data_IF_907654679232
#
_entry.id   IF_907654679232
#
_cell.length_a   1.000
_cell.length_b   1.000
_cell.length_c   1.000
_cell.angle_alpha   90.00
_cell.angle_beta   90.00
_cell.angle_gamma   90.00
#
_symmetry.space_group_name_H-M   'P 1'
#
loop_
_entity.id
_entity.type
_entity.pdbx_description
1 polymer ?
#
# COMPACT_ATOMS: atom_id res chain seq x y z
N UNK A 1 -12.65 -6.42 -13.96
CA UNK A 1 -13.08 -4.65 -13.59
C UNK A 1 -12.19 -3.80 -13.82
N UNK A 2 -12.78 -2.22 -14.05
CA UNK A 2 -11.62 -1.31 -14.60
C UNK A 2 -11.86 -0.17 -13.47
N UNK A 3 -10.18 -0.11 -13.39
CA UNK A 3 -10.28 1.39 -12.00
C UNK A 3 -9.40 2.37 -12.82
N UNK A 4 -10.24 3.24 -12.57
CA UNK A 4 -9.58 4.39 -13.41
C UNK A 4 -8.56 5.61 -12.27
N UNK A 5 -7.27 5.95 -12.49
CA UNK A 5 -7.33 6.83 -11.70
C UNK A 5 -8.21 8.12 -11.47
N UNK A 6 -7.99 8.48 -9.98
CA UNK A 6 -8.67 9.70 -9.83
C UNK A 6 -7.88 11.14 -9.87
N UNK A 7 -6.86 10.76 -8.34
CA UNK A 7 -5.88 11.34 -7.86
C UNK A 7 -5.45 10.58 -7.07
N UNK A 8 -4.02 11.28 -7.09
CA UNK A 8 -3.22 10.60 -5.87
C UNK A 8 -2.32 11.70 -4.89
N UNK A 9 -2.39 11.73 -3.74
CA UNK A 9 -2.12 12.61 -2.56
C UNK A 9 -0.67 11.98 -1.87
N UNK A 10 0.16 12.86 -1.92
CA UNK A 10 1.31 12.32 -1.40
C UNK A 10 2.00 13.12 -0.32
N UNK A 11 2.63 12.82 0.53
CA UNK A 11 3.28 14.02 1.78
C UNK A 11 4.72 13.27 1.90
N UNK A 12 5.54 13.80 1.93
CA UNK A 12 6.77 13.47 2.41
C UNK A 12 7.57 14.38 3.75
N UNK A 13 8.08 13.44 4.06
CA UNK A 13 8.53 13.97 5.49
C UNK A 13 10.21 14.15 5.15
N UNK A 14 11.04 15.04 6.01
CA UNK A 14 12.36 15.43 5.54
C UNK A 14 13.05 13.91 6.02
N UNK A 15 12.66 12.91 7.10
CA UNK A 15 13.43 11.54 7.58
C UNK A 15 12.63 10.81 6.68
N UNK A 16 12.37 11.27 5.48
CA UNK A 16 12.25 9.78 4.07
C UNK A 16 11.22 8.98 4.18
N UNK A 17 10.17 9.50 5.41
CA UNK A 17 8.65 9.33 5.97
C UNK A 17 7.57 9.39 4.29
N UNK A 18 6.88 8.82 4.00
CA UNK A 18 6.02 9.03 2.99
C UNK A 18 4.74 8.76 3.55
N UNK A 19 3.33 9.20 2.72
CA UNK A 19 2.07 8.89 3.47
C UNK A 19 1.30 9.13 2.17
N UNK A 20 0.89 8.52 1.45
CA UNK A 20 -0.02 8.32 -0.05
C UNK A 20 -1.38 7.72 0.13
N UNK A 21 -2.29 8.70 -0.41
CA UNK A 21 -3.41 8.17 -1.01
C UNK A 21 -3.49 7.69 -2.20
N UNK A 22 -3.72 6.80 -2.88
CA UNK A 22 -4.66 6.90 -4.46
C UNK A 22 -5.63 6.46 -4.26
N UNK A 23 -6.30 7.64 -5.28
CA UNK A 23 -7.87 7.23 -5.31
C UNK A 23 -8.57 6.43 -6.49
N UNK A 24 -9.08 5.89 -7.22
CA UNK A 24 -9.26 5.08 -8.08
C UNK A 24 -10.82 5.43 -8.18
N UNK A 25 -11.34 5.43 -9.24
CA UNK A 25 -12.91 5.16 -9.32
C UNK A 25 -13.17 4.05 -10.41
N UNK A 26 -14.49 2.90 -9.87
CA UNK A 26 -14.64 2.24 -10.60
C UNK A 26 -15.66 2.33 -11.63
N UNK A 27 -15.66 1.61 -12.32
CA UNK A 27 -16.68 1.95 -13.43
C UNK A 27 -17.91 0.87 -13.37
N UNK A 28 -18.40 -0.21 -11.90
CA UNK A 28 -19.11 -0.59 -11.48
C UNK A 28 -19.68 -0.42 -10.14
N UNK A 29 -21.00 -0.67 -9.88
CA UNK A 29 -21.33 -0.32 -8.45
C UNK A 29 -20.59 -1.04 -7.41
N UNK A 30 -19.94 -0.68 -6.41
CA UNK A 30 -19.19 -1.53 -5.34
C UNK A 30 -20.35 -1.89 -4.82
N UNK A 31 -20.23 -3.22 -4.63
CA UNK A 31 -21.00 -4.13 -3.76
C UNK A 31 -20.36 -4.94 -2.68
N UNK A 32 -20.44 -4.73 -0.74
CA UNK A 32 -19.94 -5.50 0.32
C UNK A 32 -19.60 -7.38 -0.78
N UNK A 33 -20.92 -7.76 -0.92
CA UNK A 33 -20.75 -9.16 -1.78
C UNK A 33 -19.27 -9.62 -2.33
N UNK A 34 -19.16 -8.52 -2.96
CA UNK A 34 -18.23 -8.66 -4.30
C UNK A 34 -16.50 -8.08 -3.89
N UNK A 35 -16.64 -7.33 -2.68
CA UNK A 35 -15.24 -7.35 -1.93
C UNK A 35 -13.90 -8.31 -2.03
N UNK A 36 -14.29 -9.80 -2.21
CA UNK A 36 -13.15 -10.61 -2.25
C UNK A 36 -12.35 -10.49 -3.96
N UNK A 37 -13.60 -10.03 -4.96
CA UNK A 37 -13.44 -10.25 -6.49
C UNK A 37 -13.05 -8.85 -6.76
N UNK A 38 -13.11 -7.76 -5.91
CA UNK A 38 -13.08 -6.45 -6.14
C UNK A 38 -11.13 -5.95 -5.55
N UNK A 39 -10.87 -6.57 -4.56
CA UNK A 39 -9.83 -6.69 -3.99
C UNK A 39 -8.89 -7.65 -4.85
N UNK A 40 -9.17 -8.97 -5.66
CA UNK A 40 -8.23 -9.40 -6.62
C UNK A 40 -8.00 -9.11 -7.85
N UNK A 41 -9.01 -7.90 -8.27
CA UNK A 41 -9.17 -7.49 -9.26
C UNK A 41 -8.12 -6.33 -9.14
N UNK A 42 -8.18 -5.73 -8.16
CA UNK A 42 -7.33 -4.32 -7.76
C UNK A 42 -6.06 -4.82 -7.49
N UNK A 43 -5.54 -5.73 -6.69
CA UNK A 43 -4.21 -6.62 -6.58
C UNK A 43 -3.49 -7.10 -8.02
N UNK A 44 -3.99 -6.90 -9.17
CA UNK A 44 -3.43 -6.78 -10.65
C UNK A 44 -3.38 -5.15 -11.37
N UNK A 45 -3.41 -4.67 -10.38
CA UNK A 45 -3.55 -3.33 -11.29
C UNK A 45 -1.76 -2.60 -11.17
N UNK A 46 -1.65 -1.81 -11.46
CA UNK A 46 -0.36 -0.88 -11.91
C UNK A 46 -0.12 -0.49 -10.22
N UNK A 47 -1.18 -0.10 -9.67
CA UNK A 47 -1.09 0.80 -8.00
C UNK A 47 -0.06 -0.47 -6.98
N UNK A 48 -0.31 -1.48 -7.26
CA UNK A 48 0.78 -2.69 -6.27
C UNK A 48 1.67 -2.71 -6.86
N UNK A 49 1.87 -2.17 -8.09
CA UNK A 49 3.44 -2.40 -8.44
C UNK A 49 4.69 -1.29 -8.30
N UNK A 50 5.61 -1.44 -7.07
CA UNK A 50 6.71 -0.20 -6.57
C UNK A 50 7.03 -0.04 -7.58
N UNK A 51 6.70 1.55 -8.18
CA UNK A 51 7.71 2.40 -9.00
C UNK A 51 7.48 2.25 -10.44
N UNK A 52 5.73 1.55 -10.64
CA UNK A 52 5.18 1.09 -11.83
C UNK A 52 5.65 2.49 -12.91
N UNK A 53 5.68 3.45 -12.07
CA UNK A 53 6.37 4.24 -13.50
C UNK A 53 7.34 4.52 -14.28
N UNK A 54 8.54 4.22 -13.32
CA UNK A 54 9.99 4.14 -14.19
C UNK A 54 10.08 2.88 -14.73
N UNK A 55 9.59 1.94 -13.95
CA UNK A 55 9.83 0.30 -13.85
C UNK A 55 8.62 -0.47 -13.67
N UNK A 56 7.95 -0.62 -14.91
CA UNK A 56 6.73 -1.53 -15.33
C UNK A 56 6.59 -3.08 -15.18
N UNK A 57 8.25 -2.90 -15.51
CA UNK A 57 7.83 -4.67 -15.88
C UNK A 57 8.86 -5.39 -14.46
N UNK A 58 8.84 -3.98 -13.71
CA UNK A 58 9.23 -5.16 -11.86
C UNK A 58 10.94 -3.97 -12.37
N UNK A 59 11.47 -4.19 -10.24
CA UNK A 59 13.14 -3.43 -10.75
C UNK A 59 14.17 -4.39 -10.97
N UNK A 60 14.96 -4.38 -11.31
CA UNK A 60 16.35 -5.31 -11.70
C UNK A 60 17.33 -4.71 -10.30
N UNK A 61 17.66 -5.74 -9.35
CA UNK A 61 18.58 -5.61 -8.38
C UNK A 61 19.81 -6.22 -8.35
N UNK A 62 20.98 -5.90 -8.38
CA UNK A 62 22.25 -6.34 -8.05
C UNK A 62 22.68 -6.11 -6.29
N UNK A 63 22.74 -6.84 -5.84
CA UNK A 63 23.01 -6.76 -4.07
C UNK A 63 24.58 -7.75 -3.97
N UNK A 64 25.67 -6.79 -3.43
CA UNK A 64 26.69 -7.43 -2.92
C UNK A 64 26.49 -7.37 -1.84
N UNK A 65 27.01 -8.68 -0.72
CA UNK A 65 27.11 -9.08 1.01
C UNK A 65 28.11 -8.76 1.14
N UNK A 66 28.07 -8.26 2.21
CA UNK A 66 29.59 -8.26 3.29
C UNK A 66 30.33 -9.21 2.77
N UNK A 67 30.66 -10.37 2.55
CA UNK A 67 31.15 -11.11 1.80
C UNK A 67 32.09 -11.38 0.53
N UNK A 68 31.31 -10.11 -0.84
CA UNK A 68 31.67 -9.74 -1.63
C UNK A 68 30.72 -10.89 -2.72
N UNK A 69 29.34 -11.63 -2.06
CA UNK A 69 28.85 -12.30 -2.80
C UNK A 69 27.65 -11.52 -3.78
N UNK A 70 28.16 -11.73 -4.73
CA UNK A 70 26.49 -11.00 -5.70
C UNK A 70 25.35 -11.68 -6.10
N UNK A 71 24.52 -11.15 -5.61
CA UNK A 71 23.27 -11.67 -5.99
C UNK A 71 22.57 -10.98 -7.09
N UNK A 72 21.83 -11.70 -8.16
CA UNK A 72 20.90 -10.94 -8.72
C UNK A 72 19.31 -11.14 -9.09
N UNK A 73 18.63 -10.25 -8.91
CA UNK A 73 17.20 -10.38 -8.66
C UNK A 73 16.34 -9.44 -10.57
N UNK A 74 15.67 -9.80 -11.08
CA UNK A 74 15.53 -9.52 -12.38
C UNK A 74 13.83 -9.49 -12.69
N UNK A 75 13.64 -8.29 -12.97
CA UNK A 75 11.86 -8.02 -13.05
C UNK A 75 11.23 -8.53 -11.72
N UNK A 76 11.84 -8.17 -10.58
CA UNK A 76 10.90 -8.36 -9.38
C UNK A 76 9.40 -6.88 -9.19
N UNK A 77 8.88 -8.03 -8.92
CA UNK A 77 7.86 -6.71 -8.51
C UNK A 77 6.81 -7.28 -7.58
N UNK A 78 6.77 -6.25 -6.25
CA UNK A 78 6.59 -5.88 -5.33
C UNK A 78 5.91 -4.78 -4.36
N UNK A 79 5.18 -4.75 -3.29
CA UNK A 79 4.36 -3.98 -2.96
C UNK A 79 4.75 -3.84 -1.41
N UNK A 80 5.24 -3.03 -0.84
CA UNK A 80 6.29 -2.44 0.32
C UNK A 80 7.09 -3.79 0.39
N UNK A 81 6.65 -4.79 1.35
CA UNK A 81 7.58 -5.89 1.36
C UNK A 81 6.94 -6.92 1.23
N UNK A 82 5.91 -7.04 0.15
CA UNK A 82 5.54 -8.23 -0.38
C UNK A 82 5.22 -9.09 -1.81
N UNK A 83 5.78 -9.67 -2.36
CA UNK A 83 5.64 -9.85 -3.67
C UNK A 83 4.44 -9.83 -4.34
N UNK A 84 3.68 -9.11 -5.24
CA UNK A 84 2.57 -9.14 -5.58
C UNK A 84 1.89 -9.54 -5.85
N UNK A 85 2.28 -10.96 -6.89
CA UNK A 85 1.85 -12.22 -7.46
C UNK A 85 1.41 -13.18 -6.18
N UNK A 86 2.00 -12.94 -4.68
CA UNK A 86 1.70 -14.02 -3.93
C UNK A 86 0.39 -13.09 -2.76
N UNK A 87 -0.11 -11.99 -3.58
CA UNK A 87 -0.79 -11.33 -2.38
C UNK A 87 -2.17 -12.05 -3.09
N UNK A 88 -2.95 -12.06 -2.32
CA UNK A 88 -4.68 -12.48 -2.45
C UNK A 88 -5.50 -11.68 -1.54
N UNK A 89 -6.56 -11.88 -1.86
CA UNK A 89 -7.60 -10.97 -1.05
C UNK A 89 -7.76 -11.31 0.01
N UNK A 90 -7.18 -12.74 0.55
CA UNK A 90 -7.53 -13.06 2.10
C UNK A 90 -6.29 -12.66 3.12
N UNK A 91 -5.04 -12.04 2.35
CA UNK A 91 -4.56 -10.96 2.91
C UNK A 91 -4.76 -9.36 3.59
N UNK A 92 -5.84 -9.08 3.42
CA UNK A 92 -6.36 -8.17 3.64
C UNK A 92 -7.74 -8.24 4.63
N UNK A 93 -7.17 -7.86 5.69
CA UNK A 93 -8.52 -7.86 6.79
C UNK A 93 -9.17 -6.84 6.65
N UNK A 94 -10.58 -7.02 7.52
CA UNK A 94 -11.28 -6.25 7.27
C UNK A 94 -11.11 -5.62 8.60
N UNK A 95 -11.41 -4.34 8.84
CA UNK A 95 -11.50 -3.41 9.99
C UNK A 95 -11.81 -2.11 10.50
N UNK A 96 -12.36 -2.15 11.13
CA UNK A 96 -13.24 -0.73 12.00
C UNK A 96 -12.63 0.18 11.40
N UNK A 97 -13.30 1.85 11.25
CA UNK A 97 -12.93 2.67 11.01
C UNK A 97 -11.96 3.65 11.70
N UNK A 98 -12.53 3.25 13.04
CA UNK A 98 -11.61 3.78 14.52
C UNK A 98 -10.50 3.22 14.88
N UNK A 99 -10.26 1.60 14.23
CA UNK A 99 -9.60 0.50 14.38
C UNK A 99 -8.67 1.45 13.08
N UNK A 100 -8.71 1.88 12.13
CA UNK A 100 -8.12 2.17 11.21
C UNK A 100 -7.43 3.37 11.54
N UNK A 101 -8.12 4.41 11.85
CA UNK A 101 -7.87 5.94 12.17
C UNK A 101 -6.83 5.87 13.71
N UNK A 102 -7.14 5.51 14.76
CA UNK A 102 -6.23 4.81 15.56
C UNK A 102 -4.94 4.17 15.19
N UNK A 103 -4.87 2.95 14.10
CA UNK A 103 -3.61 2.33 13.77
C UNK A 103 -2.62 3.23 12.99
N UNK A 104 -3.77 4.22 12.14
CA UNK A 104 -2.63 5.01 11.13
C UNK A 104 -2.11 6.20 12.25
N UNK A 105 -2.87 7.06 12.91
CA UNK A 105 -1.98 8.18 14.17
C UNK A 105 -1.09 6.99 14.85
N UNK A 106 -0.68 6.29 15.36
CA UNK A 106 -0.49 5.69 16.17
C UNK A 106 1.00 5.42 15.44
N UNK A 107 0.83 4.43 14.26
CA UNK A 107 2.37 4.16 12.95
C UNK A 107 3.22 5.62 12.82
N UNK A 108 2.35 6.57 12.14
CA UNK A 108 2.85 7.79 11.63
C UNK A 108 3.44 8.49 13.39
N UNK A 109 2.77 8.69 14.10
CA UNK A 109 3.42 9.26 15.51
C UNK A 109 4.59 8.40 15.79
N UNK A 110 4.66 7.41 16.00
CA UNK A 110 5.85 5.94 16.55
C UNK A 110 6.82 6.64 15.65
N UNK A 111 6.94 6.62 14.04
CA UNK A 111 8.20 6.48 13.36
C UNK A 111 8.24 8.11 12.65
N UNK A 112 7.85 9.19 13.04
CA UNK A 112 7.99 10.63 12.55
C UNK A 112 7.61 11.80 13.83
N UNK A 113 6.59 12.32 13.35
CA UNK A 113 6.98 13.44 14.33
C UNK A 113 4.87 14.03 14.06
N UNK A 114 4.96 15.25 15.13
CA UNK A 114 3.46 15.77 15.34
C UNK A 114 2.78 16.27 13.89
N UNK A 115 4.28 17.32 12.88
CA UNK A 115 3.62 18.13 12.28
C UNK A 115 3.28 17.42 11.03
N UNK A 116 4.03 15.88 10.76
CA UNK A 116 3.89 15.15 9.17
C UNK A 116 2.85 14.12 9.94
N UNK A 117 2.39 14.28 11.15
CA UNK A 117 1.19 13.50 11.34
C UNK A 117 -0.19 14.30 10.90
N UNK A 118 -0.11 15.70 11.75
CA UNK A 118 -0.99 16.67 10.92
C UNK A 118 -1.01 16.76 9.63
N UNK A 119 -0.08 16.84 8.86
CA UNK A 119 -0.80 16.71 7.64
C UNK A 119 -1.14 15.90 7.15
N UNK A 120 -0.82 14.37 7.25
CA UNK A 120 -1.57 13.28 7.42
C UNK A 120 -3.45 13.20 7.49
N UNK A 121 -3.45 13.51 8.59
CA UNK A 121 -4.89 14.11 9.27
C UNK A 121 -5.31 15.14 7.94
N UNK A 122 -4.77 16.08 7.74
CA UNK A 122 -5.68 16.82 6.86
C UNK A 122 -6.12 16.23 5.86
N UNK A 123 -5.47 15.38 4.88
CA UNK A 123 -5.76 14.43 3.68
C UNK A 123 -6.99 13.39 4.30
N UNK A 124 -6.65 12.55 5.47
CA UNK A 124 -7.68 11.71 5.71
C UNK A 124 -9.08 12.13 6.51
N UNK A 125 -9.19 13.84 6.27
CA UNK A 125 -10.12 14.34 7.09
C UNK A 125 -11.27 13.53 5.45
N UNK A 126 -11.15 14.04 4.35
CA UNK A 126 -12.47 13.79 3.51
C UNK A 126 -12.56 11.85 3.30
N UNK A 127 -11.97 10.98 4.20
CA UNK A 127 -12.48 10.09 4.10
C UNK A 127 -13.65 9.53 4.74
N UNK A 128 -14.51 9.00 3.72
CA UNK A 128 -16.27 8.89 4.02
C UNK A 128 -15.63 7.51 5.30
N UNK A 129 -16.36 7.33 6.62
CA UNK A 129 -16.20 6.65 8.10
C UNK A 129 -16.84 5.88 8.00
N UNK A 130 -17.92 5.55 6.99
CA UNK A 130 -19.23 4.70 6.88
C UNK A 130 -18.60 4.02 5.65
N UNK A 131 -17.68 3.85 4.89
CA UNK A 131 -16.79 2.45 4.36
C UNK A 131 -16.42 1.55 4.55
N UNK A 132 -16.04 1.07 3.97
CA UNK A 132 -15.42 -0.57 4.42
C UNK A 132 -13.92 -0.13 4.34
N UNK A 133 -13.21 -0.99 5.44
CA UNK A 133 -11.76 -0.57 5.64
C UNK A 133 -10.77 -2.20 5.82
N UNK A 134 -9.70 -1.94 4.75
CA UNK A 134 -9.32 -3.07 5.29
C UNK A 134 -7.45 -3.00 5.52
N UNK A 135 -6.90 -3.77 6.37
CA UNK A 135 -5.59 -3.64 6.36
C UNK A 135 -4.74 -5.23 5.61
N UNK A 136 -3.58 -4.35 5.03
CA UNK A 136 -2.67 -5.41 4.32
C UNK A 136 -2.15 -5.59 5.68
N UNK A 137 -1.94 -7.40 5.71
CA UNK A 137 -1.42 -8.44 6.44
C UNK A 137 -1.11 -9.87 6.24
N UNK A 138 -0.45 -9.73 5.06
CA UNK A 138 -0.35 -10.95 4.89
C UNK A 138 1.15 -12.19 5.81
N UNK A 139 0.49 -13.57 5.83
CA UNK A 139 2.00 -14.43 6.69
C UNK A 139 3.38 -13.65 6.22
N UNK A 140 4.08 -14.08 6.89
CA UNK A 140 5.92 -13.85 6.89
C UNK A 140 6.86 -14.36 5.20
N UNK A 141 6.12 -15.91 4.96
CA UNK A 141 6.17 -16.19 3.91
C UNK A 141 5.87 -15.75 2.63
N UNK A 142 5.06 -14.66 2.46
CA UNK A 142 4.58 -14.17 1.14
C UNK A 142 5.50 -12.82 1.17
N UNK A 143 6.59 -12.24 2.13
CA UNK A 143 7.85 -11.66 1.70
C UNK A 143 8.96 -12.52 1.06
N UNK A 144 9.25 -11.94 0.00
CA UNK A 144 10.52 -12.59 -0.85
C UNK A 144 12.08 -12.08 -0.44
N UNK A 145 12.72 -13.23 -1.09
CA UNK A 145 14.35 -13.49 -0.31
C UNK A 145 14.89 -11.96 -0.66
N UNK A 146 14.65 -11.24 -1.89
CA UNK A 146 14.76 -9.92 -2.30
C UNK A 146 14.86 -8.79 -1.11
N UNK A 147 13.76 -8.87 -1.04
CA UNK A 147 13.19 -8.14 -0.11
C UNK A 147 13.65 -7.97 1.10
N UNK A 148 14.33 -8.93 1.48
CA UNK A 148 14.71 -9.20 2.90
C UNK A 148 16.47 -8.73 2.88
N UNK A 149 17.16 -9.54 1.39
CA UNK A 149 18.38 -8.97 1.19
C UNK A 149 18.67 -6.95 0.75
N UNK A 150 17.31 -6.92 0.34
CA UNK A 150 17.13 -5.60 -0.02
C UNK A 150 16.18 -4.75 0.97
N UNK A 151 16.18 -4.14 1.81
CA UNK A 151 15.02 -3.99 2.34
C UNK A 151 15.02 -2.44 2.16
N UNK A 152 13.77 -1.95 1.44
CA UNK A 152 13.60 -0.97 0.89
C UNK A 152 12.55 0.03 1.58
N UNK A 153 12.35 -0.57 2.67
CA UNK A 153 11.73 0.53 4.10
C UNK A 153 12.11 -0.22 5.41
N UNK A 154 12.25 0.37 6.08
CA UNK A 154 12.44 0.27 7.56
C UNK A 154 10.81 -0.47 8.36
N UNK A 155 9.99 0.26 7.54
CA UNK A 155 8.26 -0.40 7.89
C UNK A 155 7.63 0.29 6.69
N UNK A 156 6.63 -0.85 6.66
CA UNK A 156 5.37 -0.50 5.75
C UNK A 156 4.07 -0.51 5.91
N UNK A 157 3.30 -0.02 5.71
CA UNK A 157 1.65 -0.16 6.13
C UNK A 157 0.74 0.34 5.09
N UNK A 158 -0.28 -0.56 4.57
CA UNK A 158 -1.30 -0.38 3.55
C UNK A 158 -2.54 -0.98 4.03
N UNK A 159 -3.69 0.22 3.08
CA UNK A 159 -5.21 0.33 3.65
C UNK A 159 -5.82 0.03 2.42
N UNK A 160 -6.97 -0.53 2.09
CA UNK A 160 -7.94 -0.12 1.46
C UNK A 160 -9.21 0.44 1.73
N UNK A 161 -9.85 1.01 1.40
CA UNK A 161 -10.67 1.87 2.01
C UNK A 161 -12.07 1.86 0.21
N UNK A 162 -13.03 0.92 0.52
CA UNK A 162 -13.93 0.81 -0.14
C UNK A 162 -14.56 2.15 0.04
N UNK A 163 -15.25 3.59 -0.37
CA UNK A 163 -16.45 4.12 -0.67
C UNK A 163 -17.60 3.67 -1.66
N UNK A 164 -18.60 2.73 -0.95
CA UNK A 164 -19.97 2.72 -1.44
C UNK A 164 -20.49 3.48 -2.78
N UNK A 165 -20.59 4.92 -1.99
CA UNK A 165 -21.57 5.93 -2.20
C UNK A 165 -21.06 6.91 -3.34
N UNK A 166 -19.41 7.01 -3.18
CA UNK A 166 -18.74 7.46 -4.37
C UNK A 166 -18.14 6.60 -5.79
N UNK A 167 -18.26 5.08 -5.36
CA UNK A 167 -17.62 4.53 -6.10
C UNK A 167 -16.46 4.53 -6.37
N UNK A 168 -15.42 4.67 -5.17
CA UNK A 168 -14.27 4.82 -5.28
C UNK A 168 -13.56 3.66 -4.35
N UNK A 169 -12.25 3.05 -4.72
CA UNK A 169 -11.37 2.84 -3.64
C UNK A 169 -9.98 3.53 -3.40
N UNK A 170 -9.56 3.84 -2.62
CA UNK A 170 -8.64 4.45 -2.03
C UNK A 170 -7.15 3.23 -1.73
N UNK A 171 -6.13 3.25 -1.95
CA UNK A 171 -5.26 2.90 -1.26
C UNK A 171 -4.57 3.76 -0.81
N UNK A 172 -4.35 3.48 0.85
CA UNK A 172 -3.90 4.19 1.46
C UNK A 172 -2.30 3.20 2.20
N UNK A 173 -1.36 4.07 2.40
CA UNK A 173 -0.08 4.11 2.16
C UNK A 173 0.79 4.42 3.54
N UNK A 174 1.35 4.50 4.05
CA UNK A 174 2.85 4.59 5.24
C UNK A 174 4.03 3.76 5.19
N UNK A 175 4.65 4.30 4.79
CA UNK A 175 6.45 4.05 4.95
C UNK A 175 7.42 4.44 5.06
N UNK A 176 8.50 4.49 5.61
CA UNK A 176 10.13 4.92 5.88
C UNK A 176 10.99 4.24 5.35
N UNK A 177 11.77 4.63 4.80
CA UNK A 177 12.98 4.32 3.91
C UNK A 177 13.66 3.92 5.12
#
# INVERSE_FOLDING_TARGET
MEFKEKNIQTIIDLSLGYFMITTVSVNTKISKSDQANIISEFLKTKYFVWNYENEPYGQNVIITDENGKISEYFNEKFFGFYETKKLEYSDFKDIAFESFESNIKNKVLQETNNDFLNNCLKILKNINSKSDFYILNPPKNKIPQFVKDFPIYTFFYSYLNFDEENCEIKLIEFGLD
#
